data_IF_371234005410
#
_entry.id   IF_371234005410
#
_cell.length_a   1.000
_cell.length_b   1.000
_cell.length_c   1.000
_cell.angle_alpha   90.00
_cell.angle_beta   90.00
_cell.angle_gamma   90.00
#
_symmetry.space_group_name_H-M   'P 1'
#
loop_
_entity.id
_entity.type
_entity.pdbx_description
1 polymer ?
#
# COMPACT_ATOMS: atom_id res chain seq x y z
N UNK A 1 46.81 2.52 -8.34
CA UNK A 1 45.81 1.71 -6.94
C UNK A 1 45.36 2.73 -6.33
N UNK A 2 43.53 2.70 -6.94
CA UNK A 2 42.79 3.97 -5.98
C UNK A 2 42.23 3.44 -4.92
N UNK A 3 42.39 4.26 -3.85
CA UNK A 3 42.23 4.28 -3.17
C UNK A 3 40.50 4.66 -2.91
N UNK A 4 39.63 3.66 -2.52
CA UNK A 4 38.49 3.56 -2.29
C UNK A 4 37.74 4.32 -1.29
N UNK A 5 36.83 5.17 -1.96
CA UNK A 5 36.04 6.36 -0.82
C UNK A 5 35.44 5.47 -0.43
N UNK A 6 35.36 5.12 1.35
CA UNK A 6 34.45 4.95 1.90
C UNK A 6 33.09 6.08 2.24
N UNK A 7 31.59 5.51 2.33
CA UNK A 7 30.91 6.14 1.86
C UNK A 7 30.55 5.94 3.23
N UNK A 8 30.44 7.39 4.21
CA UNK A 8 30.61 7.48 5.64
C UNK A 8 28.67 7.55 5.95
N UNK A 9 28.10 6.62 6.46
CA UNK A 9 26.65 6.71 6.21
C UNK A 9 26.64 7.67 7.31
N UNK A 10 25.79 8.58 7.39
CA UNK A 10 25.16 10.05 8.20
C UNK A 10 24.64 9.58 9.53
N UNK A 11 25.08 9.72 10.80
CA UNK A 11 24.23 9.16 11.72
C UNK A 11 22.85 9.81 11.92
N UNK A 12 22.04 8.74 12.65
CA UNK A 12 20.47 8.23 12.57
C UNK A 12 19.59 9.86 13.09
N UNK A 13 18.87 9.98 12.27
CA UNK A 13 17.59 10.66 12.34
C UNK A 13 16.85 9.53 12.92
N UNK A 14 15.79 9.28 13.97
CA UNK A 14 15.48 7.86 14.32
C UNK A 14 14.37 7.27 13.15
N UNK A 15 14.56 6.15 12.55
CA UNK A 15 14.62 5.46 11.32
C UNK A 15 13.04 5.75 10.82
N UNK A 16 12.36 6.56 10.20
CA UNK A 16 10.99 6.70 10.46
C UNK A 16 10.85 5.22 9.40
N UNK A 17 9.64 4.85 9.48
CA UNK A 17 9.51 3.60 8.50
C UNK A 17 9.15 4.26 7.28
N UNK A 18 9.47 3.64 6.17
CA UNK A 18 9.58 3.59 4.40
C UNK A 18 7.62 2.84 4.23
N UNK A 19 7.47 3.79 3.84
CA UNK A 19 6.04 3.24 2.81
C UNK A 19 6.13 3.97 1.56
N UNK A 20 5.44 3.60 0.78
CA UNK A 20 5.29 3.84 -0.78
C UNK A 20 3.99 4.14 -1.08
N UNK A 21 4.05 5.43 -1.68
CA UNK A 21 2.22 5.78 -2.13
C UNK A 21 2.19 5.63 -3.51
N UNK A 22 1.35 4.84 -4.40
CA UNK A 22 1.18 5.05 -5.77
C UNK A 22 -0.50 5.58 -5.88
N UNK A 23 -0.20 6.72 -6.19
CA UNK A 23 -1.61 7.48 -5.86
C UNK A 23 -1.90 8.12 -7.68
N UNK A 24 -3.39 8.48 -8.02
CA UNK A 24 -3.22 9.17 -9.60
C UNK A 24 -4.68 7.98 -9.88
N UNK A 25 -5.47 9.46 -10.72
CA UNK A 25 -6.47 9.29 -11.51
C UNK A 25 -7.54 7.17 -11.66
N UNK A 26 -8.99 7.34 -11.62
CA UNK A 26 -9.06 5.77 -11.77
C UNK A 26 -8.56 5.13 -12.94
N UNK A 27 -8.76 4.05 -12.93
CA UNK A 27 -8.29 3.64 -14.46
C UNK A 27 -6.88 4.16 -14.93
N UNK A 28 -5.92 5.13 -14.22
CA UNK A 28 -4.33 4.47 -14.70
C UNK A 28 -3.22 3.47 -14.36
N UNK A 29 -4.09 2.68 -14.20
CA UNK A 29 -2.90 1.21 -13.87
C UNK A 29 -2.34 1.52 -12.53
N UNK A 30 -3.05 1.76 -11.34
CA UNK A 30 -1.81 1.79 -10.06
C UNK A 30 -2.08 0.42 -9.67
N UNK A 31 -2.66 -0.31 -9.36
CA UNK A 31 -2.95 -1.52 -9.11
C UNK A 31 -1.72 -3.06 -9.74
N UNK A 32 -1.88 -2.59 -11.09
CA UNK A 32 -0.82 -3.03 -12.02
C UNK A 32 0.44 -3.11 -12.43
N UNK A 33 0.75 -1.68 -11.32
CA UNK A 33 2.30 -1.11 -11.45
C UNK A 33 2.60 -1.77 -10.20
N UNK A 34 1.55 -1.44 -8.86
CA UNK A 34 2.10 -2.20 -7.90
C UNK A 34 2.35 -3.64 -7.54
N UNK A 35 1.69 -4.19 -8.82
CA UNK A 35 2.21 -6.13 -8.59
C UNK A 35 2.93 -6.26 -9.50
N UNK A 36 3.37 -4.95 -10.54
CA UNK A 36 4.80 -5.59 -11.29
C UNK A 36 5.88 -5.28 -10.33
N UNK A 37 5.66 -4.04 -9.13
CA UNK A 37 7.35 -4.05 -8.71
C UNK A 37 7.08 -4.92 -7.99
N UNK A 38 6.19 -5.99 -7.52
CA UNK A 38 6.72 -7.21 -6.75
C UNK A 38 7.58 -8.26 -7.10
N UNK A 39 7.77 -8.19 -8.30
CA UNK A 39 8.86 -8.85 -8.95
C UNK A 39 10.52 -8.14 -8.38
N UNK A 40 10.15 -6.98 -7.91
CA UNK A 40 11.56 -6.29 -8.13
C UNK A 40 11.72 -6.26 -6.44
N UNK A 41 10.66 -6.21 -5.36
CA UNK A 41 11.01 -6.16 -3.95
C UNK A 41 9.68 -6.91 -3.45
N UNK A 42 10.19 -7.49 -2.08
CA UNK A 42 9.51 -8.28 -1.29
C UNK A 42 8.34 -7.04 -0.54
N UNK A 43 6.70 -6.80 -1.13
CA UNK A 43 6.47 -6.02 -0.87
C UNK A 43 5.01 -6.33 -0.30
N UNK A 44 3.73 -5.55 0.06
CA UNK A 44 3.03 -6.01 0.30
C UNK A 44 1.86 -4.61 -0.18
N UNK A 45 0.91 -4.76 -0.41
CA UNK A 45 -0.22 -3.62 -0.95
C UNK A 45 -1.36 -3.58 0.17
N UNK A 46 -1.58 -2.18 0.23
CA UNK A 46 -2.38 -1.69 1.19
C UNK A 46 -3.41 -0.97 0.09
N UNK A 47 -4.90 -1.05 0.25
CA UNK A 47 -5.85 -0.56 -1.05
C UNK A 47 -6.15 0.69 0.13
N UNK A 48 -6.13 1.98 -0.73
CA UNK A 48 -6.57 2.82 -0.77
C UNK A 48 -7.68 3.23 -1.31
N UNK A 49 -8.13 2.54 -1.71
CA UNK A 49 -9.68 3.19 -3.11
C UNK A 49 -10.84 2.97 -1.70
N UNK A 50 -11.39 3.94 -1.71
CA UNK A 50 -12.30 3.89 -0.82
C UNK A 50 -13.55 3.00 -1.38
N UNK A 51 -14.08 2.49 -2.23
CA UNK A 51 -15.41 1.93 -2.67
C UNK A 51 -14.55 0.18 -2.51
N UNK A 52 -13.56 0.35 -3.10
CA UNK A 52 -12.46 -1.08 -3.48
C UNK A 52 -12.78 -2.00 -1.95
N UNK A 53 -12.51 -0.77 -0.95
CA UNK A 53 -12.81 -1.90 0.53
C UNK A 53 -13.51 -2.59 0.35
N UNK A 54 -14.37 -2.57 0.36
CA UNK A 54 -16.01 -3.24 0.43
C UNK A 54 -15.87 -4.32 0.09
N UNK A 55 -16.22 -5.39 1.07
CA UNK A 55 -16.82 -7.14 0.26
C UNK A 55 -17.30 -6.95 -0.85
N UNK A 56 -17.42 -7.53 -2.13
CA UNK A 56 -18.18 -7.88 -3.19
C UNK A 56 -18.48 -6.44 -3.97
N UNK A 57 -19.07 -6.17 -5.05
CA UNK A 57 -19.01 -4.69 -6.08
C UNK A 57 -17.80 -5.13 -6.90
N UNK A 58 -17.00 -6.64 -6.88
CA UNK A 58 -15.55 -6.22 -7.77
C UNK A 58 -15.91 -5.93 -8.83
N UNK A 59 -16.80 -6.07 -9.83
CA UNK A 59 -16.71 -5.42 -11.10
C UNK A 59 -17.06 -4.20 -11.59
N UNK A 60 -17.92 -3.19 -10.39
CA UNK A 60 -18.31 -2.22 -10.11
C UNK A 60 -17.58 -0.81 -9.53
N UNK A 61 -16.39 -1.56 -8.97
CA UNK A 61 -15.32 -0.87 -8.64
C UNK A 61 -13.71 -1.15 -9.12
N UNK A 62 -14.14 -2.35 -10.09
CA UNK A 62 -12.62 -2.30 -10.99
C UNK A 62 -11.86 -3.04 -10.37
N UNK A 63 -12.05 -3.59 -9.47
CA UNK A 63 -10.83 -4.53 -8.19
C UNK A 63 -10.04 -5.10 -8.88
N UNK A 64 -9.19 -5.25 -8.84
CA UNK A 64 -7.81 -6.31 -9.49
C UNK A 64 -8.28 -7.97 -8.89
N UNK A 65 -8.34 -8.62 -9.86
CA UNK A 65 -8.65 -10.00 -9.63
C UNK A 65 -7.72 -10.49 -8.94
N UNK A 66 -8.12 -11.97 -8.58
CA UNK A 66 -7.15 -12.71 -7.68
C UNK A 66 -5.91 -13.26 -8.40
N UNK A 67 -6.39 -13.50 -9.31
CA UNK A 67 -5.78 -14.06 -10.73
C UNK A 67 -4.46 -13.14 -11.18
N UNK A 68 -4.65 -11.34 -11.18
CA UNK A 68 -4.20 -10.81 -11.35
C UNK A 68 -3.29 -10.44 -10.17
N UNK A 69 -3.24 -10.92 -9.39
CA UNK A 69 -2.48 -10.18 -8.48
C UNK A 69 -1.15 -10.72 -7.77
N UNK A 70 -0.85 -11.78 -8.51
CA UNK A 70 0.15 -12.55 -8.86
C UNK A 70 0.53 -13.00 -7.54
N UNK A 71 0.29 -13.27 -6.76
CA UNK A 71 0.51 -14.11 -4.77
C UNK A 71 1.11 -12.94 -4.40
N UNK A 72 0.57 -11.27 -4.59
CA UNK A 72 0.83 -10.40 -3.75
C UNK A 72 -0.16 -9.98 -3.03
N UNK A 73 0.22 -10.31 -1.48
CA UNK A 73 -0.59 -9.57 -0.58
C UNK A 73 -1.04 -8.41 -0.86
N UNK A 74 -2.61 -8.27 -0.49
CA UNK A 74 -3.28 -7.15 -0.65
C UNK A 74 -4.42 -7.25 0.71
N UNK A 75 -3.84 -6.07 1.33
CA UNK A 75 -4.85 -5.68 2.97
C UNK A 75 -6.04 -4.87 2.10
N UNK A 76 -6.85 -4.55 3.05
CA UNK A 76 -7.94 -3.50 3.19
C UNK A 76 -8.54 -3.17 1.33
N UNK A 77 -8.29 -4.68 0.95
CA UNK A 77 -9.29 -5.23 -0.65
C UNK A 77 -10.14 -5.94 -0.48
N UNK A 78 -11.77 -5.17 -0.33
CA UNK A 78 -12.71 -6.31 -0.04
C UNK A 78 -12.36 -6.96 1.54
N UNK A 79 -12.42 -5.94 2.13
CA UNK A 79 -12.81 -6.51 3.53
C UNK A 79 -13.77 -6.10 4.68
N UNK A 80 -14.30 -5.10 4.25
CA UNK A 80 -15.11 -4.14 5.13
C UNK A 80 -16.52 -4.56 4.38
N UNK A 81 -17.92 -5.04 5.59
CA UNK A 81 -19.13 -5.05 5.00
C UNK A 81 -19.67 -3.68 4.22
N UNK A 82 -20.36 -3.92 3.19
CA UNK A 82 -21.24 -2.47 2.88
C UNK A 82 -21.84 -2.24 3.48
N UNK A 83 -22.59 -2.23 4.76
CA UNK A 83 -23.20 -2.33 5.69
C UNK A 83 -22.45 -1.19 6.59
N UNK A 84 -20.99 -0.90 6.47
CA UNK A 84 -20.54 -0.49 7.43
C UNK A 84 -19.82 0.96 7.28
N UNK A 85 -19.67 1.93 7.88
CA UNK A 85 -19.51 3.25 7.06
C UNK A 85 -17.75 3.13 7.26
N UNK A 86 -17.06 3.19 5.92
CA UNK A 86 -15.57 2.92 6.14
C UNK A 86 -15.08 4.63 5.99
N UNK A 87 -14.61 5.38 7.20
CA UNK A 87 -13.89 7.02 7.17
C UNK A 87 -12.37 6.96 6.85
N UNK A 88 -12.14 8.01 6.92
CA UNK A 88 -10.60 8.49 6.31
C UNK A 88 -10.15 7.71 7.76
N UNK A 89 -10.42 8.21 9.45
CA UNK A 89 -9.84 7.34 10.44
C UNK A 89 -10.27 6.07 10.67
N UNK A 90 -11.10 5.35 10.19
CA UNK A 90 -11.16 3.52 10.06
C UNK A 90 -9.65 3.61 9.36
N UNK A 91 -9.88 4.01 8.02
CA UNK A 91 -8.08 3.60 7.24
C UNK A 91 -6.93 4.07 7.85
N UNK A 92 -7.04 4.60 8.64
CA UNK A 92 -5.95 5.42 8.78
C UNK A 92 -5.47 4.17 10.92
N UNK A 93 -6.72 3.86 11.22
CA UNK A 93 -6.62 2.77 12.31
C UNK A 93 -6.10 1.36 11.85
N UNK A 94 -7.04 1.33 10.80
CA UNK A 94 -6.68 -0.12 9.97
C UNK A 94 -5.01 0.00 9.11
N UNK A 95 -5.01 0.85 8.63
CA UNK A 95 -3.49 0.77 7.86
C UNK A 95 -2.22 0.89 8.96
N UNK A 96 -2.12 1.51 9.81
CA UNK A 96 -1.04 1.54 10.40
C UNK A 96 -0.43 0.65 11.07
N UNK A 97 -1.41 -0.55 11.92
CA UNK A 97 -1.06 -1.60 12.36
C UNK A 97 -0.32 -2.79 11.37
N UNK A 98 -1.09 -2.75 9.75
CA UNK A 98 -0.87 -3.41 8.77
C UNK A 98 0.46 -2.95 8.06
N UNK A 99 0.77 -1.78 8.54
CA UNK A 99 2.48 -0.90 7.78
C UNK A 99 3.28 -1.69 9.25
N UNK A 100 3.46 -1.20 10.41
CA UNK A 100 4.04 -2.59 11.07
C UNK A 100 3.83 -3.89 10.92
N UNK A 101 3.11 -4.59 10.61
CA UNK A 101 3.08 -6.05 10.36
C UNK A 101 4.27 -5.95 9.03
N UNK A 102 3.86 -5.41 8.28
CA UNK A 102 4.30 -5.71 6.88
C UNK A 102 5.97 -5.13 7.40
N UNK A 103 6.25 -4.07 7.77
CA UNK A 103 7.54 -3.75 8.06
C UNK A 103 8.46 -5.12 9.19
N UNK A 104 7.93 -5.54 9.93
CA UNK A 104 8.30 -6.57 10.88
C UNK A 104 8.65 -7.92 10.34
N UNK A 105 7.99 -7.78 8.65
CA UNK A 105 8.68 -8.89 7.77
C UNK A 105 9.65 -9.02 6.73
N UNK A 106 10.12 -7.44 7.37
CA UNK A 106 11.16 -6.63 5.96
C UNK A 106 10.69 -6.58 5.20
N UNK A 107 9.75 -6.34 4.79
CA UNK A 107 8.68 -6.00 3.39
C UNK A 107 8.36 -4.75 3.65
N UNK A 108 8.19 -4.47 2.07
CA UNK A 108 7.52 -2.59 1.87
C UNK A 108 6.44 -2.96 1.56
N UNK A 109 5.54 -1.74 2.79
CA UNK A 109 4.04 -1.42 2.78
C UNK A 109 4.09 -0.76 1.40
N UNK A 110 3.54 -0.48 0.45
CA UNK A 110 2.92 0.01 -0.75
C UNK A 110 1.02 0.16 -0.61
N UNK A 111 0.93 1.67 -0.40
CA UNK A 111 -0.12 2.32 -0.43
C UNK A 111 -0.36 2.28 -1.34
N UNK A 112 -1.88 2.02 -2.02
CA UNK A 112 -2.30 1.79 -3.76
C UNK A 112 -3.86 2.15 -3.60
N UNK A 113 -3.83 3.56 -4.15
CA UNK A 113 -5.49 4.00 -4.57
C UNK A 113 -5.33 5.55 -4.71
N UNK A 114 -6.70 6.12 -5.29
CA UNK A 114 -7.00 7.46 -5.68
C UNK A 114 -7.56 8.48 -4.28
N UNK A 115 -8.09 7.61 -3.30
CA UNK A 115 -8.81 8.53 -1.92
C UNK A 115 -7.82 9.26 -1.38
N UNK A 116 -7.52 10.76 -1.98
CA UNK A 116 -6.60 11.72 -1.58
C UNK A 116 -6.69 11.89 0.20
N UNK A 117 -7.88 11.81 0.56
CA UNK A 117 -8.35 11.85 1.72
C UNK A 117 -7.43 11.07 3.01
N UNK A 118 -7.00 9.78 2.31
CA UNK A 118 -7.12 8.47 2.97
C UNK A 118 -5.29 9.09 3.23
N UNK A 119 -5.13 9.23 2.22
CA UNK A 119 -3.35 9.73 2.10
C UNK A 119 -3.13 10.64 2.77
N UNK A 120 -4.21 11.80 3.55
CA UNK A 120 -4.16 12.69 3.64
C UNK A 120 -3.91 13.24 5.55
N UNK A 121 -4.70 11.64 6.26
CA UNK A 121 -4.93 11.34 7.61
C UNK A 121 -3.82 11.31 8.57
N UNK A 122 -2.61 11.18 7.23
CA UNK A 122 -1.00 11.00 8.66
C UNK A 122 -0.83 9.79 8.96
N UNK A 123 -0.65 8.91 7.45
CA UNK A 123 -0.20 7.89 7.78
C UNK A 123 1.34 7.55 7.61
#
# INVERSE_FOLDING_TARGET
MATGNTVTSNPSHGERPKVVVITGPTGSGKSKLAVDLASHFPLEVINADSMQVYTGLDILTNKLPFSEQNEVPHHLLGTVNPNIEFTAKAFRDSAIPIIDAILSRDHLPVIVGGTNYYIQVGI
#
